data_IF_747346411215
#
_entry.id   IF_747346411215
#
_cell.length_a   1.000
_cell.length_b   1.000
_cell.length_c   1.000
_cell.angle_alpha   90.00
_cell.angle_beta   90.00
_cell.angle_gamma   90.00
#
_symmetry.space_group_name_H-M   'P 1'
#
loop_
_entity.id
_entity.type
_entity.pdbx_description
1 polymer ?
#
# COMPACT_ATOMS: atom_id res chain seq x y z
N UNK A 1 -42.56 0.93 6.24
CA UNK A 1 -42.05 -0.31 6.47
C UNK A 1 -42.03 -1.29 4.88
N UNK A 2 -41.01 -0.37 4.02
CA UNK A 2 -41.30 -0.90 2.78
C UNK A 2 -40.26 -0.67 1.62
N UNK A 3 -39.53 0.51 2.00
CA UNK A 3 -38.02 0.74 1.68
C UNK A 3 -37.09 0.29 2.03
N UNK A 4 -36.76 0.35 2.70
CA UNK A 4 -35.82 -1.11 3.59
C UNK A 4 -35.30 -2.11 2.93
N UNK A 5 -36.54 -2.85 3.21
CA UNK A 5 -36.94 -4.29 2.26
C UNK A 5 -36.47 -4.09 1.10
N UNK A 6 -36.94 -3.17 -0.08
CA UNK A 6 -36.32 -3.05 -1.35
C UNK A 6 -34.62 -2.61 -1.15
N UNK A 7 -34.03 -2.19 -0.14
CA UNK A 7 -32.82 -2.17 -0.65
C UNK A 7 -31.98 -3.22 0.10
N UNK A 8 -32.28 -4.10 0.80
CA UNK A 8 -31.94 -5.29 0.72
C UNK A 8 -32.39 -6.40 -0.23
N UNK A 9 -33.13 -6.32 -1.12
CA UNK A 9 -33.43 -6.59 -2.21
C UNK A 9 -32.31 -6.65 -3.37
N UNK A 10 -31.91 -5.28 -3.57
CA UNK A 10 -30.73 -4.53 -4.24
C UNK A 10 -28.87 -5.17 -4.00
N UNK A 11 -29.05 -5.42 -2.41
CA UNK A 11 -27.83 -6.08 -2.22
C UNK A 11 -27.59 -7.28 -2.32
N UNK A 12 -26.41 -7.92 -3.06
CA UNK A 12 -25.83 -9.17 -3.65
C UNK A 12 -26.23 -10.00 -2.47
N UNK A 13 -27.59 -11.07 -2.48
CA UNK A 13 -27.49 -12.21 -1.53
C UNK A 13 -26.20 -12.91 -1.39
N UNK A 14 -25.84 -13.53 -0.31
CA UNK A 14 -24.52 -13.69 0.42
C UNK A 14 -24.43 -15.56 -0.59
N UNK A 15 -23.96 -15.54 -1.40
CA UNK A 15 -23.27 -16.97 -2.40
C UNK A 15 -23.17 -16.74 -3.67
N UNK A 16 -23.42 -15.64 -4.26
CA UNK A 16 -23.25 -15.30 -5.72
C UNK A 16 -21.38 -14.45 -5.89
N UNK A 17 -21.26 -14.69 -5.35
CA UNK A 17 -19.69 -14.12 -5.58
C UNK A 17 -18.16 -14.67 -4.40
N UNK A 18 -18.84 -15.45 -3.55
CA UNK A 18 -17.83 -16.01 -2.71
C UNK A 18 -18.81 -16.68 -1.61
N UNK A 19 -18.09 -17.85 -0.40
CA UNK A 19 -18.53 -18.95 -0.22
C UNK A 19 -20.09 -18.40 0.76
N UNK A 20 -20.72 -19.70 1.11
CA UNK A 20 -22.02 -18.71 0.68
C UNK A 20 -22.57 -18.96 3.10
N UNK A 21 -21.70 -19.05 3.43
CA UNK A 21 -21.99 -18.43 5.23
C UNK A 21 -20.53 -18.31 5.92
N UNK A 22 -20.79 -18.27 6.95
CA UNK A 22 -19.49 -17.56 7.76
C UNK A 22 -18.73 -18.60 8.39
N UNK A 23 -18.96 -19.79 8.31
CA UNK A 23 -18.98 -21.69 8.94
C UNK A 23 -18.00 -21.72 7.49
N UNK A 24 -18.11 -21.68 6.33
CA UNK A 24 -17.94 -22.33 5.02
C UNK A 24 -16.76 -21.34 4.99
N UNK A 25 -16.48 -20.19 5.17
CA UNK A 25 -15.76 -18.87 5.38
C UNK A 25 -14.47 -19.11 5.78
N UNK A 26 -14.82 -19.48 7.38
CA UNK A 26 -13.72 -19.99 8.62
C UNK A 26 -13.20 -21.39 7.87
N UNK A 27 -13.57 -22.07 7.20
CA UNK A 27 -12.52 -23.66 6.99
C UNK A 27 -11.54 -23.13 6.11
N UNK A 28 -11.50 -22.34 5.43
CA UNK A 28 -10.50 -21.84 4.16
C UNK A 28 -9.73 -20.66 4.80
N UNK A 29 -9.86 -20.12 5.92
CA UNK A 29 -8.51 -19.25 6.57
C UNK A 29 -7.56 -19.94 6.72
N UNK A 30 -6.33 -19.18 7.05
CA UNK A 30 -5.80 -19.75 7.17
C UNK A 30 -5.43 -19.99 8.96
N UNK A 31 -5.62 -21.19 9.48
CA UNK A 31 -6.27 -21.51 10.85
C UNK A 31 -4.79 -22.40 12.04
N UNK A 32 -3.89 -22.63 10.76
CA UNK A 32 -2.55 -23.43 11.38
C UNK A 32 -1.74 -22.05 12.30
N UNK A 33 -0.36 -22.81 13.19
CA UNK A 33 0.04 -22.21 14.05
C UNK A 33 0.97 -21.00 13.20
N UNK A 34 0.26 -20.15 13.54
CA UNK A 34 1.07 -18.65 13.61
C UNK A 34 2.28 -18.52 13.98
N UNK A 35 2.87 -19.74 14.75
CA UNK A 35 4.24 -19.37 15.42
C UNK A 35 5.34 -20.05 14.53
N UNK A 36 6.37 -19.01 14.02
CA UNK A 36 7.06 -19.22 12.50
C UNK A 36 8.23 -19.58 13.80
N UNK A 37 8.94 -20.61 13.53
CA UNK A 37 10.30 -20.97 13.99
C UNK A 37 10.71 -19.42 13.92
N UNK A 38 11.83 -18.99 14.88
CA UNK A 38 12.54 -18.20 15.32
C UNK A 38 13.87 -17.86 13.94
N UNK A 39 13.99 -16.11 13.62
CA UNK A 39 14.64 -16.24 12.95
C UNK A 39 14.89 -15.94 11.53
N UNK A 40 15.54 -14.77 10.69
CA UNK A 40 15.29 -14.07 9.34
C UNK A 40 15.15 -15.40 8.42
N UNK A 41 15.89 -16.48 8.62
CA UNK A 41 15.80 -17.12 7.48
C UNK A 41 14.46 -18.25 7.76
N UNK A 42 13.77 -18.67 8.74
CA UNK A 42 13.03 -19.47 9.09
C UNK A 42 11.56 -18.64 8.33
N UNK A 43 11.38 -17.17 8.71
CA UNK A 43 10.90 -16.27 8.45
C UNK A 43 10.56 -16.40 6.86
N UNK A 44 11.64 -16.35 6.22
CA UNK A 44 12.16 -15.94 4.89
C UNK A 44 11.29 -17.14 3.94
N UNK A 45 12.20 -18.56 4.38
CA UNK A 45 10.93 -19.31 4.39
C UNK A 45 9.65 -19.99 3.68
N UNK A 46 9.26 -19.25 5.30
CA UNK A 46 7.67 -19.00 5.61
C UNK A 46 6.93 -18.46 4.51
N UNK A 47 7.45 -17.21 4.24
CA UNK A 47 6.74 -15.70 3.66
C UNK A 47 7.16 -16.90 1.74
N UNK A 48 8.35 -17.46 1.90
CA UNK A 48 8.29 -18.16 0.53
C UNK A 48 7.37 -19.11 0.14
N UNK A 49 7.04 -19.94 0.96
CA UNK A 49 6.05 -21.15 0.72
C UNK A 49 4.68 -20.27 0.39
N UNK A 50 4.40 -19.60 1.74
CA UNK A 50 2.95 -18.53 1.55
C UNK A 50 2.73 -17.68 0.10
N UNK A 51 3.81 -16.86 -0.46
CA UNK A 51 3.75 -15.68 -1.38
C UNK A 51 4.32 -16.26 -2.82
N UNK A 52 5.01 -17.36 -2.54
CA UNK A 52 6.42 -17.24 -3.71
C UNK A 52 7.51 -16.51 -3.82
N UNK A 53 7.19 -15.51 -2.37
CA UNK A 53 8.75 -14.50 -2.69
C UNK A 53 9.57 -14.55 -1.24
N UNK A 54 10.63 -14.80 -1.27
CA UNK A 54 11.50 -15.11 -0.10
C UNK A 54 12.58 -13.73 0.38
N UNK A 55 13.28 -13.82 1.20
CA UNK A 55 14.57 -12.17 1.44
C UNK A 55 15.49 -13.16 0.56
N UNK A 56 15.55 -11.87 0.11
CA UNK A 56 17.02 -12.35 -0.90
C UNK A 56 18.09 -11.12 -0.30
N UNK A 57 19.31 -11.27 -0.41
CA UNK A 57 19.84 -10.17 0.01
C UNK A 57 20.74 -9.74 -0.76
N UNK A 58 21.46 -8.75 -0.44
CA UNK A 58 22.15 -7.44 -2.17
C UNK A 58 21.23 -6.49 -2.03
N UNK A 59 20.70 -5.74 -1.54
CA UNK A 59 19.99 -4.50 -1.41
C UNK A 59 20.39 -3.24 -0.70
N UNK A 60 20.25 -2.24 -1.41
CA UNK A 60 20.63 -0.72 -0.73
C UNK A 60 19.50 -0.22 -0.98
N UNK A 61 18.94 0.12 0.01
CA UNK A 61 17.36 1.08 0.28
C UNK A 61 17.89 2.36 1.26
N UNK A 62 17.20 3.20 1.01
CA UNK A 62 17.19 4.29 1.31
C UNK A 62 15.46 4.47 2.00
N UNK A 63 15.47 5.31 3.01
CA UNK A 63 14.00 5.64 3.52
C UNK A 63 13.90 7.06 3.17
N UNK A 64 12.47 7.58 2.84
CA UNK A 64 12.64 8.59 2.29
C UNK A 64 11.22 9.05 2.69
N UNK A 65 10.66 10.41 3.32
CA UNK A 65 9.39 10.89 4.28
C UNK A 65 9.11 11.71 3.29
N UNK A 66 7.71 12.04 2.78
CA UNK A 66 6.85 12.99 2.42
C UNK A 66 7.62 12.93 1.04
N UNK A 67 7.77 14.61 0.57
CA UNK A 67 8.35 15.22 -0.80
C UNK A 67 10.16 14.93 -0.83
N UNK A 68 10.62 14.71 0.14
CA UNK A 68 11.65 13.94 -0.39
C UNK A 68 11.72 12.58 -1.41
N UNK A 69 11.01 11.96 -0.91
CA UNK A 69 10.92 10.94 -2.41
C UNK A 69 10.96 11.38 -3.62
N UNK A 70 10.49 12.74 -4.01
CA UNK A 70 10.18 13.24 -5.63
C UNK A 70 11.68 13.60 -5.72
N UNK A 71 12.26 14.55 -5.21
CA UNK A 71 13.42 14.67 -4.80
C UNK A 71 14.42 14.26 -5.57
N UNK A 72 14.67 12.95 -4.95
CA UNK A 72 15.01 11.90 -5.09
C UNK A 72 15.38 11.23 -6.09
N UNK A 73 13.75 11.40 -6.83
CA UNK A 73 13.10 10.37 -7.58
C UNK A 73 13.11 11.05 -9.21
N UNK A 74 13.18 12.88 -8.98
CA UNK A 74 13.27 13.15 -10.17
C UNK A 74 14.93 13.36 -10.59
N UNK A 75 16.54 13.56 -9.48
CA UNK A 75 17.34 13.42 -9.91
C UNK A 75 18.05 11.74 -10.48
N UNK A 76 17.64 10.89 -10.24
CA UNK A 76 17.35 9.05 -10.73
C UNK A 76 16.78 9.88 -12.44
N UNK A 77 15.14 10.17 -12.37
CA UNK A 77 14.74 9.63 -13.58
C UNK A 77 16.04 11.23 -15.17
N UNK A 78 16.29 12.21 -13.99
CA UNK A 78 17.10 12.79 -15.09
C UNK A 78 17.92 12.00 -15.90
N UNK A 79 18.61 11.14 -14.67
CA UNK A 79 19.99 10.50 -15.08
C UNK A 79 19.56 9.47 -15.41
N UNK A 80 18.48 9.14 -16.36
CA UNK A 80 18.04 7.67 -16.75
C UNK A 80 18.91 7.53 -18.20
N UNK A 81 18.97 6.58 -18.80
CA UNK A 81 19.91 6.40 -19.79
C UNK A 81 18.95 5.28 -20.90
N UNK A 82 17.93 4.29 -20.05
CA UNK A 82 17.52 2.79 -20.79
C UNK A 82 15.76 3.22 -20.68
N UNK A 83 15.50 3.33 -19.55
CA UNK A 83 14.12 3.52 -19.47
C UNK A 83 13.48 4.27 -18.05
N UNK A 84 12.60 4.76 -18.27
CA UNK A 84 11.32 5.18 -16.93
C UNK A 84 10.34 4.26 -17.26
N UNK A 85 9.73 3.80 -16.24
CA UNK A 85 8.53 3.27 -15.79
C UNK A 85 7.73 3.92 -15.06
N UNK A 86 6.41 4.51 -14.91
CA UNK A 86 5.84 5.33 -13.54
C UNK A 86 4.29 4.31 -13.59
N UNK A 87 4.14 3.46 -12.59
CA UNK A 87 2.78 3.44 -11.89
C UNK A 87 2.70 3.49 -11.09
N UNK A 88 1.48 4.92 -10.66
CA UNK A 88 0.61 4.93 -9.75
C UNK A 88 -1.25 5.60 -9.92
N UNK A 89 -1.44 5.41 -8.33
CA UNK A 89 -2.59 5.34 -8.85
C UNK A 89 -3.35 6.89 -8.74
N UNK A 90 -2.83 8.20 -7.67
CA UNK A 90 -2.95 8.89 -8.44
C UNK A 90 -2.08 9.85 -9.34
N UNK A 91 -2.05 10.75 -10.48
CA UNK A 91 -1.70 11.54 -10.84
C UNK A 91 -2.15 13.14 -11.45
N UNK A 92 -2.53 14.06 -10.79
CA UNK A 92 -3.13 15.02 -10.74
C UNK A 92 -1.84 16.50 -11.29
N UNK A 93 -2.62 17.31 -12.19
CA UNK A 93 -2.16 18.59 -12.21
C UNK A 93 -1.61 19.45 -10.70
N UNK A 94 -0.45 19.74 -10.94
CA UNK A 94 0.32 20.58 -9.88
C UNK A 94 1.97 20.96 -10.25
N UNK A 95 2.98 21.56 -9.76
CA UNK A 95 3.94 22.17 -9.71
C UNK A 95 4.67 20.95 -9.77
N UNK A 96 4.75 19.69 -8.44
CA UNK A 96 5.01 18.69 -8.65
C UNK A 96 4.90 17.66 -10.26
N UNK A 97 3.87 17.80 -10.81
CA UNK A 97 3.65 17.12 -11.90
C UNK A 97 4.11 17.66 -12.73
N UNK A 98 4.17 18.75 -12.86
CA UNK A 98 5.02 20.09 -14.15
C UNK A 98 6.46 19.60 -14.29
N UNK A 99 6.86 19.48 -13.09
CA UNK A 99 8.43 18.65 -12.81
C UNK A 99 9.06 17.56 -13.13
N UNK A 100 7.68 16.36 -13.03
CA UNK A 100 7.75 15.04 -13.24
C UNK A 100 7.72 14.89 -14.78
N UNK A 101 6.67 15.70 -15.35
CA UNK A 101 6.49 15.57 -16.84
C UNK A 101 7.43 16.09 -17.54
N UNK A 102 8.36 17.47 -17.01
CA UNK A 102 9.74 18.13 -17.82
C UNK A 102 10.65 17.15 -17.57
N UNK A 103 10.86 16.38 -16.17
CA UNK A 103 12.07 15.08 -16.73
C UNK A 103 11.61 14.18 -17.51
N UNK A 104 10.41 13.78 -17.82
CA UNK A 104 10.17 12.53 -18.15
C UNK A 104 10.29 12.81 -20.05
N UNK A 105 9.79 13.97 -20.23
CA UNK A 105 9.54 15.05 -21.54
C UNK A 105 11.23 15.06 -22.16
N UNK A 106 12.12 15.89 -21.10
CA UNK A 106 13.35 15.39 -21.79
C UNK A 106 14.22 13.82 -21.76
N UNK A 107 13.82 13.09 -21.04
CA UNK A 107 14.19 11.64 -21.29
C UNK A 107 14.02 10.73 -22.78
N UNK A 108 13.04 11.15 -23.09
CA UNK A 108 12.01 10.23 -23.95
C UNK A 108 12.38 11.55 -25.26
N UNK A 109 13.03 12.57 -25.20
CA UNK A 109 13.59 13.41 -26.42
C UNK A 109 14.64 12.92 -26.75
N UNK A 110 15.68 12.49 -25.77
CA UNK A 110 17.07 12.30 -25.48
C UNK A 110 16.95 10.35 -26.06
N UNK A 111 15.66 9.94 -26.16
CA UNK A 111 15.57 8.83 -26.92
C UNK A 111 15.38 7.44 -25.62
N UNK A 112 15.57 8.28 -24.35
CA UNK A 112 15.13 7.00 -23.20
C UNK A 112 13.53 6.48 -23.32
N UNK A 113 13.40 4.83 -23.05
CA UNK A 113 12.24 4.57 -23.11
C UNK A 113 11.01 4.97 -21.93
N UNK A 114 10.37 6.11 -22.15
CA UNK A 114 9.29 6.22 -20.98
C UNK A 114 8.19 5.65 -21.17
N UNK A 115 7.30 4.91 -20.55
CA UNK A 115 5.96 4.55 -20.32
C UNK A 115 5.75 4.79 -18.56
N UNK A 116 3.88 5.16 -18.92
CA UNK A 116 3.32 5.62 -17.55
C UNK A 116 1.89 4.99 -17.98
N UNK A 117 1.89 4.50 -15.98
CA UNK A 117 0.87 3.72 -16.41
C UNK A 117 -0.29 4.34 -14.99
N UNK A 118 -1.65 4.65 -15.31
CA UNK A 118 -2.50 5.66 -14.89
C UNK A 118 -3.15 4.43 -13.76
N UNK A 119 -4.18 4.82 -12.89
CA UNK A 119 -5.40 4.26 -12.60
C UNK A 119 -6.41 5.45 -12.86
N UNK A 120 -7.37 5.31 -13.72
CA UNK A 120 -8.27 6.32 -14.18
C UNK A 120 -9.28 6.57 -12.97
N UNK A 121 -9.28 6.17 -11.98
CA UNK A 121 -10.30 6.17 -10.10
C UNK A 121 -9.48 7.34 -9.64
N UNK A 122 -7.97 6.98 -9.65
CA UNK A 122 -7.40 7.91 -8.74
C UNK A 122 -7.25 9.44 -9.73
N UNK A 123 -6.89 9.10 -10.98
CA UNK A 123 -6.06 10.27 -11.64
C UNK A 123 -7.28 10.48 -13.15
N UNK A 124 -8.29 10.39 -13.22
CA UNK A 124 -9.64 10.67 -14.21
C UNK A 124 -10.78 11.59 -13.69
N UNK A 125 -10.86 11.19 -12.20
CA UNK A 125 -11.86 11.91 -11.18
C UNK A 125 -13.24 11.28 -11.62
N UNK A 126 -13.98 10.27 -11.34
CA UNK A 126 -15.14 9.89 -11.64
C UNK A 126 -16.31 11.44 -10.97
N UNK A 127 -15.95 12.50 -10.78
CA UNK A 127 -16.32 13.74 -10.70
C UNK A 127 -16.24 14.96 -11.55
N UNK A 128 -15.46 14.71 -12.55
CA UNK A 128 -15.32 15.37 -13.83
C UNK A 128 -14.75 16.42 -14.00
N UNK A 129 -13.19 15.96 -13.78
CA UNK A 129 -12.22 16.55 -13.64
C UNK A 129 -11.26 15.76 -14.47
N UNK A 130 -11.49 16.10 -15.84
CA UNK A 130 -10.44 15.35 -16.83
C UNK A 130 -9.17 15.76 -17.15
N UNK A 131 -8.39 16.11 -15.67
CA UNK A 131 -7.33 17.18 -15.72
C UNK A 131 -6.38 16.14 -16.07
N UNK A 132 -5.93 14.85 -15.88
CA UNK A 132 -4.44 14.26 -16.60
C UNK A 132 -4.91 14.43 -17.55
N UNK A 133 -5.80 13.74 -18.45
CA UNK A 133 -6.02 13.33 -19.58
C UNK A 133 -5.35 14.82 -20.71
N UNK A 134 -6.43 16.12 -19.97
CA UNK A 134 -5.93 17.11 -20.75
C UNK A 134 -5.14 17.95 -20.56
N UNK A 135 -4.17 17.80 -19.35
CA UNK A 135 -3.20 18.94 -18.74
C UNK A 135 -1.45 17.75 -19.41
N UNK A 136 -1.73 16.61 -19.14
CA UNK A 136 -0.75 16.00 -18.51
C UNK A 136 -0.26 15.10 -19.78
N UNK A 137 -1.44 13.67 -19.98
CA UNK A 137 -1.14 12.95 -20.88
C UNK A 137 -0.87 13.93 -22.37
N UNK A 138 -1.36 14.70 -22.41
CA UNK A 138 -1.41 15.17 -24.06
C UNK A 138 0.60 15.60 -24.16
N UNK A 139 1.08 16.29 -22.70
CA UNK A 139 2.25 16.75 -23.01
C UNK A 139 3.50 15.52 -23.19
N UNK A 140 3.18 14.33 -22.66
CA UNK A 140 4.00 13.09 -22.41
C UNK A 140 4.13 12.63 -24.10
N UNK A 141 2.42 12.60 -24.57
CA UNK A 141 2.39 11.43 -25.39
C UNK A 141 3.26 12.29 -26.56
N UNK A 142 2.84 13.71 -26.68
CA UNK A 142 3.46 14.73 -28.18
C UNK A 142 5.23 14.31 -27.91
N UNK A 143 5.45 14.10 -26.98
CA UNK A 143 7.05 14.09 -26.77
C UNK A 143 7.64 12.47 -26.78
N UNK A 144 6.95 11.77 -26.72
CA UNK A 144 6.97 9.79 -27.05
C UNK A 144 6.90 9.11 -26.10
N UNK A 145 6.12 9.56 -25.37
CA UNK A 145 6.16 8.68 -23.34
C UNK A 145 4.83 7.84 -23.82
N UNK A 146 5.38 6.80 -23.63
CA UNK A 146 3.63 6.21 -23.97
C UNK A 146 2.93 5.92 -22.37
N UNK A 147 1.82 6.40 -22.69
CA UNK A 147 0.63 6.25 -21.63
C UNK A 147 -0.41 5.65 -21.65
N UNK A 148 -0.74 4.73 -20.37
CA UNK A 148 -2.16 3.64 -20.90
C UNK A 148 -2.81 3.94 -19.49
N UNK A 149 -3.98 3.73 -18.85
CA UNK A 149 -4.65 3.70 -18.14
C UNK A 149 -5.02 2.00 -17.53
N UNK A 150 -4.42 2.17 -16.33
CA UNK A 150 -4.82 0.78 -15.67
C UNK A 150 -6.48 0.54 -15.80
N UNK A 151 -7.17 -0.98 -16.79
CA UNK A 151 -8.49 -1.22 -16.89
C UNK A 151 -9.32 -0.05 -16.55
N UNK A 152 -9.60 0.27 -18.11
CA UNK A 152 -10.60 1.39 -18.34
C UNK A 152 -11.87 1.27 -17.68
N UNK A 153 -12.74 2.43 -17.38
CA UNK A 153 -13.61 2.48 -16.62
C UNK A 153 -15.38 2.18 -17.76
N UNK A 154 -14.81 1.47 -18.87
CA UNK A 154 -15.89 1.69 -19.72
C UNK A 154 -16.82 0.39 -19.75
N UNK A 155 -18.00 0.48 -19.26
CA UNK A 155 -19.15 -0.90 -19.07
C UNK A 155 -19.58 -0.87 -17.53
N UNK A 156 -20.88 -1.27 -17.34
CA UNK A 156 -21.35 -1.37 -16.23
C UNK A 156 -20.62 -2.58 -15.44
N UNK A 157 -19.72 -3.21 -15.24
CA UNK A 157 -19.53 -4.32 -14.62
C UNK A 157 -18.67 -4.03 -13.27
N UNK A 158 -19.39 -4.05 -12.02
CA UNK A 158 -18.77 -3.84 -10.49
C UNK A 158 -17.58 -4.05 -10.32
N UNK A 159 -17.09 -5.34 -10.58
CA UNK A 159 -15.69 -5.84 -10.27
C UNK A 159 -15.02 -4.80 -11.22
N UNK A 160 -14.79 -4.42 -12.09
CA UNK A 160 -13.76 -3.22 -12.88
C UNK A 160 -13.98 -2.41 -11.79
N UNK A 161 -14.48 -1.88 -11.17
CA UNK A 161 -14.79 -0.99 -9.96
C UNK A 161 -13.50 -1.13 -9.18
N UNK A 162 -13.80 -2.19 -8.66
CA UNK A 162 -12.83 -2.91 -7.71
C UNK A 162 -11.76 -3.30 -7.53
N UNK A 163 -11.15 -4.10 -8.86
CA UNK A 163 -9.97 -4.44 -9.25
C UNK A 163 -9.12 -3.58 -9.91
N UNK A 164 -8.44 -2.06 -8.87
CA UNK A 164 -7.74 -1.19 -9.24
C UNK A 164 -6.47 -1.25 -8.99
N UNK A 165 -5.66 -0.92 -9.19
CA UNK A 165 -4.11 -0.94 -9.01
C UNK A 165 -3.93 0.33 -7.97
N UNK A 166 -3.62 -0.26 -6.94
CA UNK A 166 -2.88 0.86 -5.63
C UNK A 166 -1.38 0.90 -5.60
N UNK A 167 -0.96 0.14 -6.18
CA UNK A 167 0.43 -0.16 -6.35
C UNK A 167 1.12 1.46 -6.53
N UNK A 168 2.43 1.84 -6.19
CA UNK A 168 2.88 2.65 -6.68
C UNK A 168 4.89 2.45 -7.27
N UNK A 169 5.52 2.34 -8.74
CA UNK A 169 6.10 2.05 -8.43
C UNK A 169 6.61 3.37 -9.44
N UNK A 170 8.07 3.61 -8.95
CA UNK A 170 8.76 4.37 -10.26
C UNK A 170 10.07 3.54 -10.73
N UNK A 171 10.32 3.43 -11.93
CA UNK A 171 11.64 1.69 -11.97
C UNK A 171 12.32 2.60 -13.04
N UNK A 172 13.58 3.04 -12.56
CA UNK A 172 14.74 3.67 -13.83
C UNK A 172 15.66 2.51 -13.96
N UNK A 173 15.97 2.99 -15.12
CA UNK A 173 16.57 1.80 -15.57
C UNK A 173 16.90 0.22 -15.32
N UNK A 174 15.50 -0.30 -15.33
CA UNK A 174 15.30 -1.15 -14.54
C UNK A 174 16.87 -1.37 -13.48
N UNK A 175 17.19 -0.79 -13.06
CA UNK A 175 18.20 -0.72 -11.73
C UNK A 175 17.70 -0.33 -10.03
N UNK A 176 17.05 0.77 -10.06
CA UNK A 176 16.47 1.26 -9.39
C UNK A 176 14.80 1.62 -9.44
N UNK A 177 14.37 1.23 -8.38
CA UNK A 177 12.87 0.97 -7.73
C UNK A 177 12.14 1.82 -6.54
N UNK A 178 11.73 2.41 -6.95
CA UNK A 178 11.00 2.99 -6.16
C UNK A 178 9.31 2.27 -5.14
N UNK A 179 9.03 2.50 -4.17
CA UNK A 179 8.00 1.78 -4.17
C UNK A 179 7.65 2.94 -2.21
N UNK A 180 5.94 3.10 -1.87
CA UNK A 180 5.58 3.36 -0.69
C UNK A 180 4.10 3.86 -0.88
N UNK A 181 3.95 4.72 -0.14
CA UNK A 181 2.55 5.51 -0.43
C UNK A 181 1.75 6.55 -1.04
N UNK A 182 2.99 7.51 -2.10
CA UNK A 182 3.24 8.17 -2.79
C UNK A 182 2.17 8.36 -3.51
N UNK A 183 1.75 10.04 -4.21
CA UNK A 183 1.16 9.99 -5.44
C UNK A 183 1.43 11.13 -5.96
N UNK A 184 1.16 11.23 -7.27
CA UNK A 184 1.72 12.63 -7.86
C UNK A 184 0.99 13.59 -7.75
N UNK A 185 0.25 14.24 -6.59
CA UNK A 185 -0.66 15.46 -6.39
C UNK A 185 0.49 16.50 -4.93
N UNK A 186 -0.31 17.67 -5.39
CA UNK A 186 0.26 18.65 -3.84
C UNK A 186 0.03 18.03 -3.00
N UNK A 187 -0.68 17.64 -2.27
CA UNK A 187 -0.54 17.06 -1.37
C UNK A 187 0.56 16.26 -0.01
N UNK A 188 1.11 15.44 -1.15
CA UNK A 188 2.12 14.48 -0.92
C UNK A 188 3.82 15.37 -1.16
N UNK A 189 3.15 16.78 -1.02
CA UNK A 189 4.36 18.10 -1.08
C UNK A 189 4.55 18.28 0.19
N UNK A 190 5.46 19.07 1.08
CA UNK A 190 5.62 19.70 2.18
C UNK A 190 6.49 18.30 2.57
N UNK A 191 6.37 18.49 3.92
CA UNK A 191 6.83 17.63 5.75
C UNK A 191 6.10 16.73 6.19
N UNK A 192 4.55 17.30 6.03
CA UNK A 192 3.69 16.24 6.25
C UNK A 192 3.27 17.10 7.88
N UNK A 193 3.36 17.97 7.93
CA UNK A 193 3.00 18.93 9.55
C UNK A 193 1.79 19.68 8.83
N UNK A 194 1.32 20.38 8.16
CA UNK A 194 0.01 21.07 7.68
C UNK A 194 -1.34 20.06 7.37
N UNK A 195 -2.10 20.90 7.27
CA UNK A 195 -3.78 19.76 7.31
C UNK A 195 -4.16 19.63 5.70
N UNK A 196 -3.53 20.25 5.02
CA UNK A 196 -3.62 20.29 3.60
C UNK A 196 -2.17 19.20 3.05
N UNK A 197 -1.11 19.07 3.51
CA UNK A 197 -0.12 17.87 3.43
C UNK A 197 -0.41 16.50 3.70
N UNK A 198 -0.08 15.33 3.41
CA UNK A 198 0.42 13.99 3.20
C UNK A 198 1.76 13.51 4.06
N UNK A 199 1.38 12.96 5.74
CA UNK A 199 3.10 12.37 6.37
C UNK A 199 3.03 11.03 5.70
N UNK A 200 3.95 10.42 4.33
CA UNK A 200 4.06 9.41 4.18
C UNK A 200 5.04 8.97 4.15
N UNK A 201 5.93 7.56 3.67
CA UNK A 201 6.90 6.97 3.92
C UNK A 201 7.04 6.18 2.56
N UNK A 202 8.45 6.24 2.76
CA UNK A 202 8.64 5.79 0.69
C UNK A 202 9.91 4.97 0.98
N UNK A 203 10.49 4.29 -0.19
CA UNK A 203 11.73 3.36 -0.16
C UNK A 203 12.15 3.56 -1.97
N UNK A 204 13.44 4.03 -1.85
CA UNK A 204 14.20 4.00 -2.64
C UNK A 204 15.19 2.63 -3.08
N UNK A 205 15.26 1.69 -3.88
CA UNK A 205 15.67 0.76 -4.17
C UNK A 205 16.52 0.33 -5.10
N UNK A 206 17.72 -0.44 -4.88
CA UNK A 206 19.09 -0.54 -5.67
C UNK A 206 18.90 -1.99 -5.08
N UNK A 207 19.51 -3.16 -6.16
CA UNK A 207 19.75 -4.61 -5.83
C UNK A 207 18.49 -5.40 -6.35
N UNK A 208 18.72 -6.57 -6.37
CA UNK A 208 17.94 -8.08 -7.00
C UNK A 208 16.19 -7.72 -6.80
N UNK A 209 15.44 -7.28 -6.07
CA UNK A 209 14.04 -6.70 -6.46
C UNK A 209 14.04 -6.14 -7.02
N UNK A 210 14.48 -4.96 -7.20
CA UNK A 210 14.56 -3.98 -8.70
C UNK A 210 13.63 -4.96 -10.02
N UNK A 211 14.23 -5.99 -10.33
CA UNK A 211 13.64 -6.86 -11.41
C UNK A 211 12.38 -7.39 -10.55
N UNK A 212 11.65 -7.89 -9.70
CA UNK A 212 10.89 -8.27 -9.33
C UNK A 212 9.58 -6.88 -9.45
N UNK A 213 9.97 -5.65 -9.18
CA UNK A 213 9.15 -4.64 -9.18
C UNK A 213 8.66 -4.19 -10.61
N UNK A 214 10.14 -4.64 -11.42
CA UNK A 214 10.06 -4.50 -12.89
C UNK A 214 8.95 -5.06 -13.68
N UNK A 215 8.73 -6.42 -13.42
CA UNK A 215 8.06 -7.86 -13.41
C UNK A 215 6.43 -7.08 -12.78
N UNK A 216 6.37 -6.63 -11.93
CA UNK A 216 5.18 -6.07 -11.36
C UNK A 216 4.32 -5.06 -12.33
N UNK A 217 5.48 -4.16 -12.93
CA UNK A 217 4.94 -2.91 -13.65
C UNK A 217 4.58 -3.43 -15.07
N UNK A 218 5.17 -4.47 -15.62
CA UNK A 218 5.12 -5.06 -17.20
C UNK A 218 3.73 -5.99 -17.18
N UNK A 219 3.39 -6.36 -16.00
CA UNK A 219 1.99 -6.78 -15.73
C UNK A 219 1.41 -5.82 -15.95
N UNK A 220 1.11 -5.03 -14.94
CA UNK A 220 0.18 -3.63 -15.61
C UNK A 220 0.04 -3.26 -16.83
N UNK A 221 1.15 -3.05 -17.50
CA UNK A 221 1.60 -2.34 -18.15
C UNK A 221 1.03 -3.65 -19.79
N UNK A 222 1.19 -4.49 -19.43
CA UNK A 222 0.57 -5.81 -20.60
C UNK A 222 -1.21 -5.63 -20.09
N UNK A 223 -1.64 -5.65 -18.98
CA UNK A 223 -2.98 -5.41 -18.58
C UNK A 223 -3.53 -4.21 -18.78
N UNK A 224 -2.72 -3.31 -19.28
CA UNK A 224 -2.79 -2.12 -20.11
C UNK A 224 -3.77 -1.78 -21.62
N UNK A 225 -2.74 -2.36 -22.03
CA UNK A 225 -2.80 -2.38 -23.54
C UNK A 225 -1.77 -2.50 -23.91
N UNK A 226 -0.50 -2.71 -23.25
CA UNK A 226 0.90 -2.38 -23.37
C UNK A 226 1.80 -4.22 -24.17
N UNK A 227 2.71 -3.92 -24.96
CA UNK A 227 3.05 -4.79 -25.40
C UNK A 227 4.13 -5.80 -24.27
N UNK A 228 5.19 -6.55 -24.51
CA UNK A 228 6.46 -7.19 -23.98
C UNK A 228 7.40 -5.98 -23.84
N UNK A 229 8.00 -5.72 -22.77
CA UNK A 229 8.84 -5.15 -22.69
C UNK A 229 10.14 -5.93 -22.86
N UNK A 230 11.39 -4.94 -23.30
CA UNK A 230 12.83 -5.43 -24.24
C UNK A 230 13.32 -6.19 -22.95
N UNK A 231 14.10 -6.88 -23.46
CA UNK A 231 15.25 -7.31 -22.53
C UNK A 231 15.94 -6.94 -21.69
N UNK A 232 16.65 -5.76 -22.56
CA UNK A 232 17.39 -4.94 -22.08
C UNK A 232 17.03 -4.09 -20.84
N UNK A 233 15.48 -3.82 -20.35
CA UNK A 233 14.76 -3.39 -19.11
C UNK A 233 15.04 -4.17 -18.10
N UNK A 234 15.25 -5.57 -18.17
CA UNK A 234 15.31 -6.52 -17.27
C UNK A 234 16.97 -6.84 -17.51
N UNK A 235 17.92 -5.55 -17.04
CA UNK A 235 19.35 -5.74 -17.12
C UNK A 235 19.64 -7.27 -15.63
N UNK A 236 21.14 -7.32 -15.83
CA UNK A 236 21.37 -8.64 -14.82
C UNK A 236 20.82 -7.70 -13.42
N UNK A 237 21.02 -8.66 -12.21
CA UNK A 237 21.03 -7.62 -10.97
C UNK A 237 22.03 -8.23 -10.28
N UNK A 238 22.64 -6.86 -9.95
CA UNK A 238 23.60 -6.64 -9.11
C UNK A 238 23.80 -5.92 -7.68
N UNK A 239 24.01 -7.05 -6.64
CA UNK A 239 24.26 -6.84 -4.84
C UNK A 239 24.71 -5.11 -5.06
N UNK A 240 23.60 -4.36 -4.31
CA UNK A 240 23.95 -3.16 -4.17
C UNK A 240 24.15 -2.75 -2.74
N UNK A 241 24.16 -3.70 -2.00
CA UNK A 241 24.07 -3.61 -0.23
C UNK A 241 23.72 -4.58 0.54
N UNK A 242 24.32 -4.67 1.79
CA UNK A 242 23.90 -5.55 2.43
C UNK A 242 22.66 -6.23 3.03
N UNK A 243 21.56 -5.52 2.56
CA UNK A 243 20.36 -5.27 3.06
C UNK A 243 19.63 -6.71 2.40
N UNK A 244 18.47 -7.58 2.87
CA UNK A 244 17.92 -8.63 2.85
C UNK A 244 16.58 -8.31 2.27
N UNK A 245 16.06 -8.12 0.95
CA UNK A 245 14.28 -8.23 0.92
C UNK A 245 13.62 -8.58 -0.07
N UNK A 246 12.15 -8.53 -0.25
CA UNK A 246 11.53 -8.76 -1.14
C UNK A 246 10.06 -8.43 -1.07
N UNK A 247 10.05 -8.29 -2.66
CA UNK A 247 8.86 -7.69 -2.73
C UNK A 247 7.28 -8.42 -3.32
N UNK A 248 6.56 -7.62 -2.34
CA UNK A 248 5.06 -8.86 -2.26
C UNK A 248 4.42 -7.97 -3.51
N UNK A 249 4.18 -8.47 -4.64
CA UNK A 249 3.17 -7.85 -5.48
C UNK A 249 2.06 -8.87 -5.26
N UNK A 250 1.05 -8.38 -5.01
CA UNK A 250 -0.04 -8.52 -4.43
C UNK A 250 -1.89 -8.21 -5.35
N UNK A 251 -2.40 -9.12 -6.05
CA UNK A 251 -3.52 -8.79 -6.70
C UNK A 251 -4.56 -9.64 -5.72
N UNK A 252 -6.09 -8.88 -6.36
CA UNK A 252 -7.27 -9.56 -5.68
C UNK A 252 -7.54 -10.74 -6.29
N UNK A 253 -8.11 -11.96 -5.42
CA UNK A 253 -8.54 -13.15 -5.85
C UNK A 253 -9.61 -13.92 -5.20
N UNK A 254 -10.30 -14.70 -5.50
CA UNK A 254 -11.24 -15.29 -4.23
C UNK A 254 -9.76 -16.07 -3.28
N UNK A 255 -10.41 -16.24 -1.72
CA UNK A 255 -9.44 -16.73 -1.01
C UNK A 255 -8.82 -15.60 -0.54
N UNK A 256 -7.56 -16.20 0.17
CA UNK A 256 -6.35 -15.27 0.56
C UNK A 256 -5.65 -14.86 -0.17
N UNK A 257 -5.38 -13.63 -0.08
CA UNK A 257 -4.52 -12.90 -0.82
C UNK A 257 -3.06 -12.78 -0.57
N UNK A 258 -1.85 -12.15 -1.28
CA UNK A 258 -0.36 -12.43 -0.92
C UNK A 258 -0.53 -11.50 0.08
N UNK A 259 -1.12 -10.20 0.07
CA UNK A 259 -0.86 -9.22 0.86
C UNK A 259 -1.38 -9.55 2.36
N UNK A 260 -2.69 -9.87 2.33
CA UNK A 260 -2.90 -10.92 3.51
C UNK A 260 -2.14 -11.88 4.37
N UNK A 261 -1.55 -13.00 3.65
CA UNK A 261 -0.36 -14.08 3.82
C UNK A 261 0.37 -13.69 4.27
N UNK A 262 1.08 -12.03 3.71
CA UNK A 262 2.39 -11.44 4.18
C UNK A 262 2.07 -10.86 5.29
N UNK A 263 1.19 -9.66 5.50
CA UNK A 263 0.80 -9.05 6.85
C UNK A 263 0.81 -10.06 7.79
N UNK A 264 -0.04 -11.48 7.75
CA UNK A 264 -0.05 -12.45 8.65
C UNK A 264 0.90 -13.10 9.32
N UNK A 265 1.42 -13.38 8.41
CA UNK A 265 3.21 -13.74 8.64
C UNK A 265 4.28 -12.96 9.06
N UNK A 266 3.80 -11.50 8.93
CA UNK A 266 5.18 -10.51 9.29
C UNK A 266 4.08 -10.80 11.16
N UNK A 267 3.45 -10.65 10.88
CA UNK A 267 2.87 -10.33 12.51
C UNK A 267 3.15 -11.31 13.16
N UNK A 268 3.07 -12.64 12.91
CA UNK A 268 3.52 -13.83 13.31
C UNK A 268 4.83 -14.15 13.69
N UNK A 269 5.64 -13.41 13.03
CA UNK A 269 7.19 -13.14 12.88
C UNK A 269 7.47 -12.61 14.98
N UNK A 270 6.72 -11.85 15.11
CA UNK A 270 6.70 -10.74 16.22
C UNK A 270 7.22 -11.63 17.72
N UNK A 271 8.12 -11.00 18.56
CA UNK A 271 8.19 -11.34 19.76
C UNK A 271 8.97 -10.54 21.02
N UNK A 272 8.63 -9.38 20.26
CA UNK A 272 8.63 -8.58 21.23
C UNK A 272 7.88 -7.35 21.38
N UNK A 273 7.67 -6.51 19.76
CA UNK A 273 6.92 -5.43 19.63
C UNK A 273 6.34 -5.80 17.66
N UNK A 274 5.70 -4.96 17.72
CA UNK A 274 5.04 -4.95 16.47
C UNK A 274 4.49 -3.39 16.57
N UNK A 275 5.16 -2.43 15.69
CA UNK A 275 4.79 -1.11 15.76
C UNK A 275 4.28 -0.98 13.87
N UNK A 276 2.80 -0.61 13.97
CA UNK A 276 2.17 -0.04 12.52
C UNK A 276 1.59 1.17 12.81
N UNK A 277 2.43 1.86 11.34
CA UNK A 277 1.83 3.07 11.24
C UNK A 277 0.54 2.63 9.53
N UNK A 278 -0.11 3.09 9.46
CA UNK A 278 -1.33 2.67 8.34
C UNK A 278 -2.61 3.78 8.35
N UNK A 279 -2.67 4.08 6.96
CA UNK A 279 -3.45 4.96 6.45
C UNK A 279 -5.34 4.90 6.78
N UNK A 280 -5.37 3.54 6.32
CA UNK A 280 -6.38 3.24 6.64
C UNK A 280 -6.67 1.90 7.52
N UNK A 281 -6.46 1.84 8.91
CA UNK A 281 -6.56 0.65 9.55
C UNK A 281 -7.93 0.47 10.09
N UNK A 282 -8.49 -0.48 9.29
CA UNK A 282 -9.93 -1.23 9.64
C UNK A 282 -9.56 -2.55 9.37
N UNK A 283 -8.61 -3.80 10.23
CA UNK A 283 -8.05 -4.79 9.38
C UNK A 283 -9.24 -5.84 9.49
N UNK A 284 -9.44 -6.77 8.72
CA UNK A 284 -10.36 -7.91 9.09
C UNK A 284 -10.38 -8.24 10.52
N UNK A 285 -11.21 -9.55 10.72
CA UNK A 285 -11.40 -10.34 11.92
C UNK A 285 -10.09 -10.83 12.23
N UNK A 286 -9.60 -11.37 11.48
CA UNK A 286 -8.69 -12.49 11.35
C UNK A 286 -7.10 -12.01 11.62
N UNK A 287 -6.82 -10.87 11.04
CA UNK A 287 -6.06 -9.83 11.61
C UNK A 287 -6.03 -9.40 12.48
N UNK A 288 -7.28 -8.67 13.37
CA UNK A 288 -7.42 -8.28 14.88
C UNK A 288 -7.25 -9.15 15.74
N UNK A 289 -7.54 -10.92 15.73
CA UNK A 289 -7.55 -11.93 16.89
C UNK A 289 -5.95 -12.26 16.90
N UNK A 290 -5.52 -12.05 15.58
CA UNK A 290 -3.96 -12.46 15.64
C UNK A 290 -3.46 -11.60 16.71
N UNK A 291 -3.67 -9.80 16.22
CA UNK A 291 -2.57 -9.10 17.31
C UNK A 291 -3.67 -8.49 18.51
N UNK A 292 -4.46 -9.36 18.73
CA UNK A 292 -5.16 -9.49 20.21
C UNK A 292 -4.10 -10.68 20.99
N UNK A 293 -4.03 -12.07 20.39
CA UNK A 293 -3.56 -12.88 20.40
C UNK A 293 -1.95 -12.72 20.74
N UNK A 294 -1.41 -12.03 19.71
CA UNK A 294 0.36 -11.33 20.08
C UNK A 294 0.53 -10.70 21.59
N UNK A 295 -0.59 -9.34 22.14
CA UNK A 295 -0.61 -8.93 22.78
C UNK A 295 -0.79 -9.95 24.05
N UNK A 296 -1.67 -11.28 24.35
CA UNK A 296 -1.75 -11.93 25.08
C UNK A 296 -0.71 -12.62 25.44
N UNK A 297 0.27 -13.08 24.15
CA UNK A 297 1.78 -13.02 24.39
C UNK A 297 2.96 -12.23 24.82
N UNK A 298 2.27 -11.18 25.45
CA UNK A 298 3.12 -10.33 25.75
C UNK A 298 4.18 -9.03 25.01
N UNK A 299 3.69 -9.36 23.50
CA UNK A 299 4.23 -8.26 22.62
C UNK A 299 3.67 -7.16 22.78
N UNK A 300 4.44 -6.20 22.63
CA UNK A 300 3.91 -4.63 22.75
C UNK A 300 3.54 -4.48 21.67
N UNK A 301 2.47 -3.88 21.40
CA UNK A 301 1.76 -3.25 19.56
C UNK A 301 1.28 -2.01 20.18
N UNK A 302 1.54 -0.92 19.14
CA UNK A 302 1.51 0.59 18.65
C UNK A 302 0.85 0.32 17.26
N UNK A 303 -0.35 1.27 17.39
CA UNK A 303 -0.65 1.48 16.02
C UNK A 303 -1.07 3.10 15.86
N UNK A 304 -0.08 3.53 14.95
CA UNK A 304 -0.57 4.78 14.45
C UNK A 304 -1.38 5.31 12.86
N UNK A 305 -2.49 6.20 13.74
CA UNK A 305 -3.75 6.14 12.34
C UNK A 305 -3.59 7.77 12.02
N UNK A 306 -4.53 7.93 10.56
CA UNK A 306 -4.46 9.49 10.84
C UNK A 306 -5.74 9.65 11.78
N UNK A 307 -5.74 10.88 12.30
CA UNK A 307 -6.47 11.26 13.53
C UNK A 307 -7.54 12.82 12.97
N UNK A 308 -7.38 13.58 13.44
CA UNK A 308 -8.83 14.92 12.28
C UNK A 308 -8.59 14.68 11.28
N UNK A 309 -7.09 14.81 10.44
CA UNK A 309 -7.37 14.98 9.22
C UNK A 309 -7.44 13.64 8.55
N UNK A 310 -8.57 13.77 7.71
CA UNK A 310 -8.63 12.36 6.96
C UNK A 310 -9.44 12.28 5.81
N UNK A 311 -9.33 12.52 4.89
CA UNK A 311 -9.60 11.76 3.58
C UNK A 311 -11.28 11.51 3.09
N UNK A 312 -11.59 10.42 3.43
CA UNK A 312 -11.82 9.66 3.71
C UNK A 312 -12.98 9.30 4.79
N UNK A 313 -13.93 10.11 5.77
CA UNK A 313 -14.78 10.10 6.66
C UNK A 313 -15.21 8.81 7.13
N UNK A 314 -15.78 8.07 6.24
CA UNK A 314 -16.12 6.72 6.77
C UNK A 314 -15.46 5.80 6.94
N UNK A 315 -14.05 5.90 6.28
CA UNK A 315 -12.76 5.01 6.29
C UNK A 315 -12.38 5.70 7.77
N UNK A 316 -12.26 6.64 8.46
CA UNK A 316 -12.15 6.76 10.00
C UNK A 316 -12.96 6.53 10.94
N UNK A 317 -14.24 6.61 10.74
CA UNK A 317 -15.23 5.82 11.20
C UNK A 317 -14.67 4.34 11.33
N UNK A 318 -14.55 3.68 10.93
CA UNK A 318 -14.63 2.27 10.41
C UNK A 318 -13.07 1.76 10.85
N UNK A 319 -12.19 2.82 10.96
CA UNK A 319 -11.06 2.61 12.09
C UNK A 319 -11.49 2.53 13.42
N UNK A 320 -11.91 3.57 13.45
CA UNK A 320 -11.95 4.04 15.12
C UNK A 320 -13.01 2.76 15.63
N UNK A 321 -14.11 2.24 14.65
CA UNK A 321 -14.43 0.95 14.97
C UNK A 321 -14.36 -0.28 16.08
N UNK A 322 -12.38 -0.39 15.85
CA UNK A 322 -11.94 -1.47 15.64
C UNK A 322 -11.15 -1.33 17.34
N UNK A 323 -10.50 0.34 17.40
CA UNK A 323 -10.21 0.70 18.16
C UNK A 323 -10.92 -0.07 20.15
N UNK A 324 -12.17 0.12 20.21
CA UNK A 324 -12.34 -0.35 21.77
C UNK A 324 -11.56 -1.83 22.15
N UNK A 325 -12.08 -2.96 21.38
CA UNK A 325 -11.18 -4.21 20.64
C UNK A 325 -10.07 -4.33 21.20
N UNK A 326 -9.25 -3.64 19.91
CA UNK A 326 -7.37 -3.73 20.39
C UNK A 326 -7.22 -2.99 21.52
N UNK A 327 -7.58 -1.78 22.13
CA UNK A 327 -7.76 -1.12 23.69
C UNK A 327 -7.64 -2.14 24.66
N UNK A 328 -8.99 -2.77 24.98
CA UNK A 328 -9.39 -3.93 25.72
C UNK A 328 -8.20 -5.00 25.65
N UNK A 329 -7.90 -5.19 24.30
CA UNK A 329 -6.47 -6.80 24.29
C UNK A 329 -5.01 -5.92 24.97
N UNK A 330 -4.80 -4.53 25.12
CA UNK A 330 -3.60 -4.21 25.41
C UNK A 330 -2.50 -3.16 24.45
N UNK A 331 -3.08 -3.27 23.24
CA UNK A 331 -2.76 -2.67 22.07
C UNK A 331 -2.56 -1.05 22.60
N UNK A 332 -1.64 -0.25 22.10
CA UNK A 332 -1.79 1.18 22.45
C UNK A 332 -1.55 1.87 21.05
N UNK A 333 -2.66 2.88 21.09
CA UNK A 333 -3.48 3.71 19.87
C UNK A 333 -2.70 5.18 19.61
N UNK A 334 -2.37 5.16 18.60
CA UNK A 334 -2.29 6.81 18.58
C UNK A 334 -2.66 7.35 17.11
N UNK A 335 -3.43 8.96 16.98
CA UNK A 335 -3.89 9.18 15.90
C UNK A 335 -3.23 10.66 15.80
N UNK A 336 -2.56 10.30 14.84
CA UNK A 336 -1.32 11.75 14.08
C UNK A 336 -2.56 12.62 13.76
N UNK A 337 -2.26 14.04 14.25
CA UNK A 337 -3.07 15.39 14.58
C UNK A 337 -2.57 16.18 13.61
N UNK A 338 -1.55 16.48 13.03
CA UNK A 338 -0.92 17.58 12.03
C UNK A 338 -1.77 17.40 10.90
N UNK A 339 -1.53 16.79 9.75
CA UNK A 339 -1.78 16.11 8.59
C UNK A 339 -2.93 14.61 8.96
N UNK A 340 -3.18 14.15 7.19
CA UNK A 340 -3.48 13.05 6.84
C UNK A 340 -1.82 12.48 7.38
N UNK A 341 -1.97 10.93 7.89
CA UNK A 341 -0.96 9.84 8.41
C UNK A 341 -1.54 8.99 6.77
N UNK A 342 -0.68 9.23 5.87
CA UNK A 342 -0.65 8.23 4.74
C UNK A 342 0.34 7.06 4.38
N UNK A 343 1.17 7.02 5.42
CA UNK A 343 2.08 5.65 5.54
C UNK A 343 1.55 4.83 5.72
N UNK A 344 2.17 2.95 5.20
CA UNK A 344 2.07 1.77 4.87
C UNK A 344 2.86 1.41 5.53
N UNK A 345 2.99 1.07 6.96
CA UNK A 345 4.24 0.48 7.71
C UNK A 345 4.06 -0.62 8.73
N UNK A 346 4.90 -1.39 8.93
CA UNK A 346 5.00 -2.29 10.14
C UNK A 346 6.69 -2.39 10.33
N UNK A 347 6.49 -2.36 11.81
CA UNK A 347 7.94 -2.84 12.15
C UNK A 347 7.73 -3.98 13.15
N UNK A 348 8.16 -4.78 12.80
CA UNK A 348 8.50 -5.85 14.25
C UNK A 348 10.02 -5.99 14.73
N UNK A 349 10.05 -6.07 16.34
CA UNK A 349 11.22 -6.36 16.90
C UNK A 349 11.97 -5.36 16.09
N UNK A 350 13.09 -5.36 16.56
CA UNK A 350 14.37 -4.65 15.45
C UNK A 350 15.05 -5.23 14.42
N UNK A 351 14.36 -6.13 13.58
CA UNK A 351 14.88 -6.96 12.70
C UNK A 351 13.91 -6.94 11.47
N UNK A 352 12.95 -6.49 11.56
CA UNK A 352 11.56 -6.86 10.47
C UNK A 352 10.86 -5.49 10.36
N UNK A 353 11.09 -5.06 8.71
CA UNK A 353 9.84 -3.95 8.43
C UNK A 353 9.12 -3.97 7.27
N UNK A 354 8.23 -3.84 7.00
CA UNK A 354 7.56 -3.72 5.68
C UNK A 354 7.02 -1.84 5.70
N UNK A 355 7.19 -1.84 3.93
CA UNK A 355 6.84 -0.53 3.80
C UNK A 355 6.60 -0.79 2.12
N UNK A 356 5.04 -0.13 1.72
CA UNK A 356 4.67 -0.05 0.51
C UNK A 356 3.29 0.63 0.28
N UNK A 357 2.45 -0.07 -0.45
CA UNK A 357 1.02 0.85 -0.64
C UNK A 357 -0.18 0.04 0.29
N UNK A 358 0.30 -0.83 1.10
CA UNK A 358 -0.67 -1.99 1.30
C UNK A 358 -1.59 -1.47 2.36
N UNK A 359 -2.82 -0.88 2.62
CA UNK A 359 -3.64 -0.29 3.42
C UNK A 359 -4.10 -1.56 4.38
N UNK A 360 -4.65 -1.71 5.60
CA UNK A 360 -4.90 -2.79 6.52
C UNK A 360 -6.73 -2.41 6.48
N UNK A 361 -7.01 -2.29 5.48
CA UNK A 361 -8.45 -2.46 4.94
C UNK A 361 -8.78 -3.69 4.24
N UNK A 362 -10.28 -4.18 4.13
CA UNK A 362 -10.64 -5.14 3.37
C UNK A 362 -10.59 -4.85 2.04
N UNK A 363 -10.64 -4.14 1.08
CA UNK A 363 -10.66 -3.18 0.12
C UNK A 363 -9.46 -3.59 -0.73
N UNK A 364 -8.08 -2.75 0.14
CA UNK A 364 -7.02 -2.96 -0.26
C UNK A 364 -6.43 -4.58 0.15
N UNK A 365 -6.78 -5.05 1.47
CA UNK A 365 -5.99 -6.82 1.27
C UNK A 365 -6.54 -7.36 0.06
N UNK A 366 -7.98 -7.65 0.00
CA UNK A 366 -8.46 -8.79 -1.00
C UNK A 366 -8.93 -8.12 -2.52
N UNK A 367 -9.09 -7.04 -2.69
CA UNK A 367 -9.70 -6.78 -4.22
C UNK A 367 -8.35 -5.75 -4.77
N UNK A 368 -7.66 -4.78 -4.39
CA UNK A 368 -6.22 -4.23 -4.92
C UNK A 368 -5.41 -4.41 -4.88
N UNK A 369 -4.54 -4.36 -6.45
CA UNK A 369 -3.70 -4.75 -6.88
C UNK A 369 -2.40 -3.35 -5.60
N UNK A 370 -1.77 -4.39 -4.82
CA UNK A 370 -0.77 -3.76 -4.05
C UNK A 370 0.90 -3.99 -3.69
N UNK A 371 1.66 -3.64 -3.51
CA UNK A 371 3.20 -3.64 -3.61
C UNK A 371 3.81 -3.60 -2.14
N UNK A 372 4.32 -4.28 -1.53
CA UNK A 372 5.02 -4.06 -0.23
C UNK A 372 6.59 -4.56 -0.32
N UNK A 373 7.57 -3.70 -0.08
CA UNK A 373 8.61 -4.38 0.40
C UNK A 373 8.59 -4.91 1.80
N UNK A 374 9.21 -5.88 2.56
CA UNK A 374 9.70 -6.74 3.63
C UNK A 374 11.07 -6.82 3.28
N UNK A 375 11.41 -6.14 4.49
CA UNK A 375 12.74 -6.24 4.42
C UNK A 375 13.46 -6.24 6.05
N UNK A 376 14.16 -7.23 5.80
CA UNK A 376 15.54 -7.43 7.35
C UNK A 376 16.80 -7.01 6.88
N UNK A 377 16.80 -5.82 7.91
CA UNK A 377 17.71 -4.66 8.14
C UNK A 377 17.84 -4.08 9.47
N UNK A 378 18.55 -4.33 10.23
CA UNK A 378 18.40 -3.54 11.76
C UNK A 378 18.64 -2.25 11.54
N UNK A 379 19.46 -1.72 10.52
CA UNK A 379 19.88 -0.38 10.21
C UNK A 379 18.37 0.48 9.54
N UNK A 380 17.44 -0.18 8.83
CA UNK A 380 16.76 -0.12 8.21
C UNK A 380 15.26 0.48 9.35
N UNK A 381 15.31 -0.55 10.12
CA UNK A 381 14.48 -0.56 11.25
C UNK A 381 14.38 0.66 12.16
N UNK A 382 16.10 0.55 12.53
CA UNK A 382 15.98 2.08 13.58
C UNK A 382 15.89 2.84 12.89
N UNK A 383 16.24 3.41 11.28
CA UNK A 383 15.92 4.44 10.63
C UNK A 383 13.84 4.90 10.93
N UNK A 384 13.44 3.75 10.36
CA UNK A 384 12.12 3.80 10.54
C UNK A 384 11.44 3.76 11.94
N UNK A 385 11.97 3.41 12.95
CA UNK A 385 11.71 3.69 14.32
C UNK A 385 11.72 4.75 15.17
N UNK A 386 13.00 5.50 14.56
CA UNK A 386 13.22 7.04 14.57
C UNK A 386 11.71 7.76 13.72
N UNK A 387 11.48 7.52 12.55
CA UNK A 387 10.36 8.52 11.78
C UNK A 387 9.57 8.23 12.71
N UNK A 388 9.17 7.07 13.26
CA UNK A 388 7.69 6.32 14.27
C UNK A 388 7.74 7.32 15.77
N UNK A 389 8.95 7.41 15.83
CA UNK A 389 8.98 8.24 17.18
C UNK A 389 9.00 9.88 17.01
N UNK A 390 9.46 9.74 16.19
CA UNK A 390 8.79 11.69 15.34
C UNK A 390 7.25 12.02 15.40
N UNK A 391 6.79 10.99 14.30
CA UNK A 391 5.29 11.62 14.31
C UNK A 391 4.43 10.92 15.76
N UNK A 392 5.14 9.95 16.80
CA UNK A 392 4.23 10.18 17.87
C UNK A 392 4.25 11.66 18.54
N UNK A 393 5.65 12.23 17.94
CA UNK A 393 5.63 13.76 19.14
C UNK A 393 4.44 14.28 18.57
N UNK A 394 4.14 14.35 17.17
CA UNK A 394 2.85 15.27 16.76
C UNK A 394 1.20 14.40 16.83
N UNK A 395 1.35 13.53 17.70
CA UNK A 395 0.50 12.80 17.62
C UNK A 395 -0.18 12.23 19.07
N UNK A 396 -1.77 12.18 19.29
CA UNK A 396 -2.77 12.07 19.99
C UNK A 396 -2.75 10.34 21.12
N UNK A 397 -2.42 10.09 22.18
CA UNK A 397 -3.10 8.84 22.27
C UNK A 397 -4.51 8.56 22.69
N UNK A 398 -5.63 7.24 21.90
CA UNK A 398 -6.14 6.92 22.17
C UNK A 398 -6.45 6.06 23.10
N UNK A 399 -7.62 6.36 24.31
CA UNK A 399 -7.98 5.30 25.63
C UNK A 399 -9.32 5.52 25.36
N UNK A 400 -10.05 4.32 26.12
CA UNK A 400 -11.37 4.30 26.01
C UNK A 400 -12.10 5.42 26.71
N UNK A 401 -11.14 6.41 27.29
CA UNK A 401 -12.09 7.29 27.99
C UNK A 401 -12.15 8.37 27.33
N UNK A 402 -11.39 8.68 26.35
CA UNK A 402 -10.71 9.92 25.44
C UNK A 402 -10.96 9.90 23.57
N UNK A 403 -12.07 8.74 23.26
CA UNK A 403 -12.84 8.41 22.16
C UNK A 403 -12.45 7.01 21.39
N UNK A 404 -11.88 6.18 22.17
CA UNK A 404 -11.54 4.75 22.02
C UNK A 404 -12.68 3.64 21.32
N UNK A 405 -13.64 4.43 22.58
CA UNK A 405 -15.25 3.46 22.73
C UNK A 405 -15.81 3.36 21.44
N UNK A 406 -16.28 2.47 21.11
CA UNK A 406 -17.12 2.40 19.47
C UNK A 406 -18.79 2.74 20.00
N UNK A 407 -19.78 3.09 18.63
CA UNK A 407 -21.06 3.47 18.59
C UNK A 407 -21.12 2.55 17.52
N UNK A 408 -22.95 2.83 17.54
CA UNK A 408 -23.68 2.09 16.70
C UNK A 408 -23.12 2.68 15.34
N UNK A 409 -22.84 3.94 14.90
CA UNK A 409 -22.37 4.76 13.74
C UNK A 409 -21.36 3.83 12.71
N UNK A 410 -20.09 3.51 14.11
CA UNK A 410 -19.08 3.52 13.48
C UNK A 410 -18.59 1.99 13.23
N UNK A 411 -19.55 0.75 13.98
CA UNK A 411 -19.99 -0.54 13.91
C UNK A 411 -21.09 -0.48 12.41
N UNK A 412 -21.88 0.62 11.90
CA UNK A 412 -22.20 0.43 10.49
C UNK A 412 -21.23 0.99 9.26
N UNK A 413 -20.33 2.07 9.68
CA UNK A 413 -19.09 2.44 8.55
C UNK A 413 -18.15 1.39 8.57
N UNK A 414 -18.13 0.33 9.88
CA UNK A 414 -17.33 -0.75 9.25
C UNK A 414 -17.96 -2.23 8.58
N UNK A 415 -19.03 -2.51 9.05
CA UNK A 415 -19.86 -3.23 7.68
C UNK A 415 -20.20 -2.86 6.20
N UNK A 416 -20.27 -1.00 6.36
CA UNK A 416 -20.24 -1.05 5.16
C UNK A 416 -18.95 -0.99 4.41
N UNK A 417 -17.78 -0.91 5.20
CA UNK A 417 -16.32 -0.81 4.33
C UNK A 417 -16.16 -2.29 4.27
N UNK A 418 -16.50 -2.66 4.94
CA UNK A 418 -16.12 -4.85 4.79
C UNK A 418 -17.01 -5.16 4.02
N UNK A 419 -18.22 -4.71 3.70
CA UNK A 419 -18.76 -4.80 2.25
C UNK A 419 -18.44 -4.92 1.03
N UNK A 420 -17.45 -3.98 0.85
CA UNK A 420 -17.02 -3.51 -0.31
C UNK A 420 -15.39 -4.13 -0.63
N UNK A 421 -15.10 -5.24 0.26
CA UNK A 421 -13.87 -5.91 0.16
C UNK A 421 -14.43 -7.06 0.44
N UNK A 422 -15.39 -7.70 0.79
CA UNK A 422 -15.89 -8.58 1.30
C UNK A 422 -16.88 -9.82 -0.07
N UNK A 423 -15.53 -9.82 -1.18
CA UNK A 423 -15.99 -11.70 -1.67
C UNK A 423 -14.91 -11.98 -1.18
N UNK A 424 -15.09 -13.31 -0.73
CA UNK A 424 -13.86 -14.26 -0.30
C UNK A 424 -14.56 -15.71 -0.95
#
# INVERSE_FOLDING_TARGET
MDEMQELEALIPKPGALGFSDGAERERHEMTGPFTLPPGPEAFSFALYQSTGVGLIPGHSLELLENSAVFERMLEDIRAARSSVHVLVYIWRPCELSDRIVEALVERARAGVACRVVVDPVGSEEIRGDRDFDQKVEKVLTEAGVEVHYYRLLAGKVLGRLLGRSHQKLVIVDGRIGYTGGFGIWKVWEGDGLKPDEWRDTHVRVEGPEVRRMQLSFSRHWQESGGGLIAPSAFPEAEPAGPCAAGFIDSAGKLGLTDAERMIRIVIGAARERIWIANAYFSPPNAILEQLEEKCRQGVEIRVLGPGPNHDVPIMRASQRSTYERLLAAGVRIWEYQPSMMHSKTLLVDDWLAVVGSTNMDSLSLNKLKEGSLVIHDASFVRKLARCWARDLRHSKEVTLENGGRTNPWRRLARRATQLVGQDR
#
